data_IF_361643747328
#
_entry.id   IF_361643747328
#
_cell.length_a   1.000
_cell.length_b   1.000
_cell.length_c   1.000
_cell.angle_alpha   90.00
_cell.angle_beta   90.00
_cell.angle_gamma   90.00
#
_symmetry.space_group_name_H-M   'P 1'
#
loop_
_entity.id
_entity.type
_entity.pdbx_description
1 polymer ?
#
# COMPACT_ATOMS: atom_id res chain seq x y z
N UNK A 1 -21.70 28.15 -16.64
CA UNK A 1 -20.94 27.03 -16.90
C UNK A 1 -19.85 26.52 -16.22
N UNK A 2 -19.57 25.85 -15.09
CA UNK A 2 -18.39 25.88 -14.53
C UNK A 2 -18.09 24.76 -14.67
N UNK A 3 -17.15 24.67 -15.84
CA UNK A 3 -16.11 23.41 -16.35
C UNK A 3 -15.53 23.07 -15.07
N UNK A 4 -15.52 21.75 -14.39
CA UNK A 4 -15.00 21.01 -13.31
C UNK A 4 -14.15 20.40 -14.12
N UNK A 5 -12.87 21.28 -14.92
CA UNK A 5 -11.15 21.61 -15.66
C UNK A 5 -10.68 20.34 -14.25
N UNK A 6 -11.05 18.94 -14.14
CA UNK A 6 -10.31 17.97 -13.78
C UNK A 6 -8.85 18.30 -13.35
N UNK A 7 -8.74 18.39 -11.76
CA UNK A 7 -7.51 19.37 -11.53
C UNK A 7 -6.57 18.12 -11.36
N UNK A 8 -5.87 18.73 -12.81
CA UNK A 8 -4.60 18.07 -13.65
C UNK A 8 -3.63 18.84 -12.53
N UNK A 9 -3.00 17.73 -11.18
CA UNK A 9 -1.66 18.00 -10.51
C UNK A 9 -0.60 17.11 -11.12
N UNK A 10 0.40 17.61 -12.40
CA UNK A 10 1.14 16.60 -12.95
C UNK A 10 1.84 15.58 -12.23
N UNK A 11 2.55 16.57 -10.54
CA UNK A 11 2.75 15.23 -9.53
C UNK A 11 2.19 14.00 -9.10
N UNK A 12 0.52 14.33 -9.06
CA UNK A 12 -0.47 13.22 -8.57
C UNK A 12 0.06 11.92 -9.70
N UNK A 13 -0.39 12.11 -10.82
CA UNK A 13 -0.34 11.31 -11.65
C UNK A 13 1.53 10.52 -12.58
N UNK A 14 1.77 11.39 -11.84
CA UNK A 14 3.45 10.87 -11.89
C UNK A 14 3.75 10.18 -10.70
N UNK A 15 3.28 10.40 -9.34
CA UNK A 15 3.45 10.02 -8.07
C UNK A 15 2.90 8.44 -8.33
N UNK A 16 1.38 8.88 -9.10
CA UNK A 16 0.66 7.32 -9.21
C UNK A 16 1.87 5.97 -10.04
N UNK A 17 1.69 6.74 -11.43
CA UNK A 17 3.02 6.00 -12.14
C UNK A 17 4.16 5.82 -11.31
N UNK A 18 4.74 6.07 -10.71
CA UNK A 18 5.85 6.25 -9.81
C UNK A 18 5.69 4.75 -9.16
N UNK A 19 4.32 4.69 -8.78
CA UNK A 19 3.96 3.58 -7.56
C UNK A 19 3.96 2.91 -7.75
N UNK A 20 3.43 2.45 -9.17
CA UNK A 20 3.02 1.49 -10.48
C UNK A 20 3.75 0.81 -10.81
N UNK A 21 5.44 1.38 -10.93
CA UNK A 21 6.32 0.84 -11.97
C UNK A 21 7.12 0.58 -10.90
N UNK A 22 6.88 0.93 -8.84
CA UNK A 22 8.33 0.90 -8.45
C UNK A 22 7.60 1.04 -6.91
N UNK A 23 6.85 0.44 -6.10
CA UNK A 23 6.18 0.64 -5.25
C UNK A 23 6.59 1.40 -3.59
N UNK A 24 7.76 0.75 -3.90
CA UNK A 24 8.93 1.64 -2.77
C UNK A 24 9.74 3.23 -2.90
N UNK A 25 8.25 3.40 -3.84
CA UNK A 25 8.70 5.06 -4.27
C UNK A 25 7.71 5.60 -3.41
N UNK A 26 6.89 4.92 -2.43
CA UNK A 26 6.09 5.95 -1.71
C UNK A 26 6.69 6.27 -0.78
N UNK A 27 8.08 5.77 -0.02
CA UNK A 27 8.84 6.79 0.77
C UNK A 27 9.27 7.90 0.02
N UNK A 28 9.20 8.33 -1.01
CA UNK A 28 9.76 10.05 -1.70
C UNK A 28 8.22 10.70 -1.63
N UNK A 29 7.26 9.91 -1.22
CA UNK A 29 5.52 10.69 -1.36
C UNK A 29 5.54 11.25 0.11
N UNK A 30 5.32 12.75 -0.28
CA UNK A 30 4.94 13.42 1.30
C UNK A 30 3.61 12.97 1.81
N UNK A 31 2.59 13.55 0.12
CA UNK A 31 1.04 13.70 0.45
C UNK A 31 0.71 12.20 -0.23
N UNK A 32 0.50 11.25 0.99
CA UNK A 32 0.10 10.32 0.86
C UNK A 32 -1.21 10.10 0.52
N UNK A 33 -2.37 9.28 -0.07
CA UNK A 33 -3.46 9.24 -0.06
C UNK A 33 -3.86 7.34 -0.11
N UNK A 34 -5.10 6.93 0.49
CA UNK A 34 -5.22 5.67 -0.02
C UNK A 34 -4.69 5.38 -1.25
N UNK A 35 -5.45 5.58 -2.29
CA UNK A 35 -4.99 5.22 -3.58
C UNK A 35 -3.80 5.07 -3.65
N UNK A 36 -2.40 5.93 -3.65
CA UNK A 36 -1.21 6.05 -3.70
C UNK A 36 -1.01 4.44 -2.95
N UNK A 37 -1.68 4.37 -1.42
CA UNK A 37 -0.81 3.35 -0.64
C UNK A 37 -1.25 2.09 -1.32
N UNK A 38 -2.43 1.97 -1.86
CA UNK A 38 -2.87 0.37 -2.47
C UNK A 38 -2.12 0.37 -3.79
N UNK A 39 -1.68 0.96 -4.60
CA UNK A 39 -1.38 0.91 -5.70
C UNK A 39 0.23 0.75 -5.68
N UNK A 40 0.72 1.44 -4.59
CA UNK A 40 2.47 1.06 -4.12
C UNK A 40 2.48 -0.77 -3.28
N UNK A 41 1.40 -1.03 -2.74
CA UNK A 41 1.34 -2.33 -1.81
C UNK A 41 0.78 -3.33 -2.65
N UNK A 42 0.06 -3.32 -4.22
CA UNK A 42 -0.24 -4.00 -4.87
C UNK A 42 0.97 -4.46 -5.42
N UNK A 43 1.94 -3.22 -5.90
CA UNK A 43 2.72 -3.45 -6.55
C UNK A 43 3.77 -4.44 -5.84
N UNK A 44 4.36 -3.99 -4.54
CA UNK A 44 5.26 -4.52 -3.36
C UNK A 44 5.23 -3.97 -1.92
N UNK A 45 4.26 -5.35 -1.66
CA UNK A 45 3.70 -5.71 -0.11
C UNK A 45 4.50 -4.92 0.76
N UNK A 46 5.94 -4.80 0.68
CA UNK A 46 6.76 -4.54 1.24
C UNK A 46 6.95 -2.92 1.69
N UNK A 47 6.16 -1.77 0.57
CA UNK A 47 5.62 -0.77 0.66
C UNK A 47 5.08 0.03 1.66
N UNK A 48 4.33 -1.01 2.57
CA UNK A 48 3.55 -1.26 3.84
C UNK A 48 4.29 -0.31 4.82
N UNK A 49 5.83 -0.44 5.12
CA UNK A 49 6.89 -0.12 5.38
C UNK A 49 6.81 1.65 5.68
N UNK A 50 6.23 2.41 4.26
CA UNK A 50 6.56 3.60 4.00
C UNK A 50 5.09 4.32 4.11
N UNK A 51 3.81 3.57 4.18
CA UNK A 51 2.51 3.96 4.69
C UNK A 51 2.65 4.55 6.03
N UNK A 52 2.54 6.32 6.05
CA UNK A 52 2.05 7.07 7.14
C UNK A 52 1.06 6.31 7.72
N UNK A 53 -0.56 6.26 7.26
CA UNK A 53 -1.23 5.90 8.17
C UNK A 53 -2.07 4.69 7.58
N UNK A 54 -0.71 3.29 8.54
CA UNK A 54 -1.21 2.19 8.21
C UNK A 54 -2.55 1.39 8.71
N UNK A 55 -3.47 1.79 7.88
CA UNK A 55 -5.29 1.29 8.24
C UNK A 55 -5.01 -0.13 7.87
N UNK A 56 -6.35 -0.89 8.45
CA UNK A 56 -6.29 -2.35 8.96
C UNK A 56 -6.23 -2.75 7.36
N UNK A 57 -7.40 -2.05 6.72
CA UNK A 57 -7.48 -3.11 5.10
C UNK A 57 -6.25 -3.15 4.29
N UNK A 58 -5.13 -1.91 3.78
CA UNK A 58 -4.07 -1.83 3.74
C UNK A 58 -2.84 -3.20 4.24
N UNK A 59 -2.90 -2.71 5.84
CA UNK A 59 -2.18 -4.32 6.37
C UNK A 59 -2.63 -5.61 5.65
N UNK A 60 -3.91 -5.49 5.79
CA UNK A 60 -4.50 -6.85 5.15
C UNK A 60 -3.91 -7.52 3.81
N UNK A 61 -4.10 -6.28 2.91
CA UNK A 61 -3.70 -6.48 1.27
C UNK A 61 -2.33 -6.95 1.28
N UNK A 62 -1.59 -6.22 2.10
CA UNK A 62 0.01 -6.66 2.28
C UNK A 62 0.30 -8.20 2.48
N UNK A 63 -0.15 -8.54 3.97
CA UNK A 63 -0.18 -10.01 3.98
C UNK A 63 -0.62 -10.83 3.54
N UNK A 64 -1.46 -10.43 2.86
CA UNK A 64 -2.35 -11.73 1.57
C UNK A 64 -1.33 -11.48 0.59
N UNK A 65 -0.54 -10.65 -0.14
CA UNK A 65 0.14 -10.82 -0.91
C UNK A 65 1.61 -11.22 -0.98
N UNK A 66 1.90 -11.28 0.90
CA UNK A 66 3.25 -11.65 1.33
C UNK A 66 3.25 -11.84 2.72
N UNK A 67 2.69 -13.04 3.26
CA UNK A 67 2.73 -13.11 5.02
C UNK A 67 3.62 -12.03 5.90
N UNK A 68 5.45 -12.26 4.71
CA UNK A 68 6.60 -11.62 5.36
C UNK A 68 6.63 -10.10 5.56
N UNK A 69 5.49 -9.66 5.01
CA UNK A 69 5.05 -8.40 5.27
C UNK A 69 4.29 -7.67 6.65
N UNK A 70 4.12 -8.65 7.68
CA UNK A 70 3.43 -8.47 8.86
C UNK A 70 4.70 -8.15 9.67
N UNK A 71 6.44 -8.38 9.18
CA UNK A 71 7.29 -7.90 10.16
C UNK A 71 6.90 -6.26 10.07
N UNK A 72 6.23 -5.55 8.89
CA UNK A 72 6.45 -4.19 8.81
C UNK A 72 5.57 -3.38 9.11
N UNK A 73 3.92 -4.11 9.79
CA UNK A 73 3.20 -3.20 10.28
C UNK A 73 3.12 -3.30 11.48
N UNK A 74 3.01 -1.56 12.07
CA UNK A 74 2.90 -1.42 13.44
C UNK A 74 2.18 -1.71 14.21
N UNK A 75 0.69 -2.04 14.34
CA UNK A 75 -0.31 -1.99 14.40
C UNK A 75 -1.08 -3.34 13.86
N UNK A 76 -0.75 -4.85 15.23
CA UNK A 76 -0.92 -5.89 14.86
C UNK A 76 -2.48 -6.40 15.38
N UNK A 77 -3.41 -7.06 14.67
CA UNK A 77 -4.55 -7.57 15.21
C UNK A 77 -4.54 -8.94 14.52
N UNK A 78 -5.27 -9.84 15.64
CA UNK A 78 -5.87 -11.19 15.48
C UNK A 78 -6.10 -11.87 13.89
N UNK A 79 -6.62 -10.69 13.40
CA UNK A 79 -7.26 -10.92 11.96
C UNK A 79 -6.20 -10.77 10.66
N UNK A 80 -5.02 -9.67 11.00
CA UNK A 80 -4.20 -9.47 10.17
C UNK A 80 -2.79 -10.45 10.38
N UNK A 81 -2.71 -11.01 11.58
CA UNK A 81 -1.76 -12.39 12.11
C UNK A 81 -2.20 -13.46 11.55
N UNK A 82 -3.30 -14.24 11.41
CA UNK A 82 -4.04 -15.24 11.01
C UNK A 82 -3.95 -14.68 9.59
N UNK A 83 -4.33 -13.88 8.96
CA UNK A 83 -4.21 -13.88 7.45
C UNK A 83 -2.58 -14.25 7.08
N UNK A 84 -2.01 -13.57 7.77
CA UNK A 84 -0.68 -13.60 7.06
C UNK A 84 -0.12 -15.36 7.52
N UNK A 85 -0.29 -16.03 8.47
CA UNK A 85 -0.41 -17.46 8.25
C UNK A 85 -0.77 -18.18 8.07
N UNK A 86 -2.16 -18.16 6.98
CA UNK A 86 -2.70 -18.70 6.48
C UNK A 86 -2.11 -18.71 4.59
N UNK A 87 -2.09 -17.52 4.47
CA UNK A 87 -1.23 -17.55 3.48
C UNK A 87 0.51 -18.14 3.24
N UNK A 88 0.94 -18.08 4.14
CA UNK A 88 2.42 -18.79 4.20
C UNK A 88 2.00 -19.94 4.44
N UNK A 89 0.79 -20.52 5.54
CA UNK A 89 0.60 -22.21 5.05
C UNK A 89 -0.15 -22.81 3.89
N UNK A 90 -0.40 -22.12 2.84
CA UNK A 90 -1.00 -22.50 1.98
C UNK A 90 0.75 -22.92 1.10
N UNK A 91 1.69 -22.44 1.24
CA UNK A 91 2.72 -22.77 0.09
C UNK A 91 3.59 -23.98 0.71
N UNK A 92 3.37 -24.81 1.90
CA UNK A 92 4.02 -25.64 2.30
C UNK A 92 3.16 -27.10 1.84
#
# INVERSE_FOLDING_TARGET
>A
MIQYKTMYYPSYDADLNAVKENGLYLKYIEKQDHSLCYEAIKQNSRAIQYVKNQTEDLCLISVQKNGDALQLIHELNHKIILTAVRNEGLAL
#
